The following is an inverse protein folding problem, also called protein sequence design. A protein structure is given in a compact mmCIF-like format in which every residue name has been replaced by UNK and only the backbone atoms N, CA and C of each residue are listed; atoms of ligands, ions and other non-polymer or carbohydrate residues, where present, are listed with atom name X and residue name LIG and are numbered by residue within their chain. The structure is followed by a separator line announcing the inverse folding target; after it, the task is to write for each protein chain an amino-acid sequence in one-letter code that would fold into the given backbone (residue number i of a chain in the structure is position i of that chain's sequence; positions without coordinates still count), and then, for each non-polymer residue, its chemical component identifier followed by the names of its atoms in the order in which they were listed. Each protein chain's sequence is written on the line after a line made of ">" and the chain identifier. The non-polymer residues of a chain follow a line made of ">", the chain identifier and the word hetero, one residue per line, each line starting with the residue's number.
data_IF_082004339248
#
_entry.id   IF_082004339248
#
_cell.length_a   1.000
_cell.length_b   1.000
_cell.length_c   1.000
_cell.angle_alpha   90.00
_cell.angle_beta   90.00
_cell.angle_gamma   90.00
#
_symmetry.space_group_name_H-M   'P 1'
#
loop_
_entity.id
_entity.type
_entity.pdbx_description
1 polymer ?
#
# COMPACT_ATOMS: atom_id res chain seq x y z
N UNK A 1 -23.92 2.36 15.97
CA UNK A 1 -24.72 3.38 15.17
C UNK A 1 -23.93 4.53 14.53
N UNK A 2 -23.26 5.05 14.56
CA UNK A 2 -22.76 5.79 14.11
C UNK A 2 -21.85 5.33 12.71
N UNK A 3 -21.30 4.26 12.25
CA UNK A 3 -20.86 3.34 11.34
C UNK A 3 -21.72 2.85 10.34
N UNK A 4 -22.79 2.37 10.65
CA UNK A 4 -23.94 1.31 10.37
C UNK A 4 -24.49 2.92 9.42
N UNK A 5 -25.07 3.84 10.35
CA UNK A 5 -25.61 5.03 9.80
C UNK A 5 -24.73 5.55 8.15
N UNK A 6 -23.85 6.33 8.95
CA UNK A 6 -22.30 6.70 7.50
C UNK A 6 -22.30 5.32 6.44
N UNK A 7 -22.42 4.56 6.39
CA UNK A 7 -22.65 3.03 5.56
C UNK A 7 -23.93 2.78 4.87
N UNK A 8 -24.99 2.93 5.74
CA UNK A 8 -26.25 3.58 5.09
C UNK A 8 -26.30 4.79 3.99
N UNK A 9 -26.01 5.74 4.34
CA UNK A 9 -25.77 7.19 3.33
C UNK A 9 -25.15 6.80 2.78
N UNK A 10 -23.78 6.51 2.54
CA UNK A 10 -22.84 6.17 1.59
C UNK A 10 -23.69 5.45 0.54
N UNK A 11 -24.43 4.02 0.72
CA UNK A 11 -24.86 3.15 -0.09
C UNK A 11 -25.99 3.49 -0.81
N UNK A 12 -26.43 4.62 -0.15
CA UNK A 12 -27.71 5.29 -0.56
C UNK A 12 -27.64 6.90 -1.78
N UNK A 13 -26.47 7.04 -1.43
CA UNK A 13 -25.89 8.36 -2.64
C UNK A 13 -25.02 7.84 -3.45
N UNK A 14 -24.92 6.36 -3.53
CA UNK A 14 -23.69 5.48 -3.94
C UNK A 14 -24.13 5.81 -6.04
N UNK A 15 -25.22 5.87 -6.08
CA UNK A 15 -25.42 6.37 -7.98
C UNK A 15 -25.58 7.47 -8.43
N UNK A 16 -25.56 8.86 -7.33
CA UNK A 16 -25.43 10.26 -7.62
C UNK A 16 -24.54 10.83 -8.08
N UNK A 17 -24.38 11.95 -8.90
CA UNK A 17 -23.22 12.82 -9.35
C UNK A 17 -22.35 12.72 -8.13
N UNK A 18 -20.90 13.40 -8.44
CA UNK A 18 -20.20 13.97 -6.99
C UNK A 18 -21.07 15.34 -6.58
N UNK A 19 -21.52 15.66 -7.31
CA UNK A 19 -21.49 17.74 -6.65
C UNK A 19 -22.95 17.35 -5.91
N UNK A 20 -23.78 16.44 -5.93
CA UNK A 20 -24.66 16.06 -5.13
C UNK A 20 -24.50 14.95 -4.21
N UNK A 21 -24.00 14.11 -4.31
CA UNK A 21 -22.97 13.46 -3.09
C UNK A 21 -22.22 14.36 -1.72
N UNK A 22 -21.39 15.40 -2.14
CA UNK A 22 -20.72 15.99 -1.73
C UNK A 22 -21.75 17.01 -1.09
N UNK A 23 -22.73 18.04 -1.26
CA UNK A 23 -23.61 18.47 -0.89
C UNK A 23 -24.41 17.32 0.21
N UNK A 24 -24.85 16.51 -0.22
CA UNK A 24 -25.33 15.23 0.94
C UNK A 24 -24.06 15.31 2.52
N UNK A 25 -23.36 14.72 2.10
CA UNK A 25 -22.00 14.71 3.03
C UNK A 25 -22.05 15.89 3.65
N UNK A 26 -21.99 17.42 2.93
CA UNK A 26 -22.02 18.22 4.50
C UNK A 26 -22.82 18.46 5.31
N UNK A 27 -24.49 18.34 4.58
CA UNK A 27 -25.37 18.20 5.43
C UNK A 27 -25.27 17.31 6.39
N UNK A 28 -24.79 16.26 6.65
CA UNK A 28 -24.57 14.94 7.01
C UNK A 28 -23.55 15.40 8.58
N UNK A 29 -22.44 16.12 8.37
CA UNK A 29 -21.43 16.43 8.79
C UNK A 29 -22.13 16.77 10.01
N UNK A 30 -22.96 18.41 10.71
CA UNK A 30 -23.33 18.86 11.49
C UNK A 30 -24.24 17.62 12.38
N UNK A 31 -24.71 16.55 11.56
CA UNK A 31 -25.55 15.49 12.57
C UNK A 31 -24.44 14.46 13.05
N UNK A 32 -23.54 13.80 12.12
CA UNK A 32 -22.42 13.30 12.89
C UNK A 32 -21.56 13.73 14.00
N UNK A 33 -21.44 15.26 13.76
CA UNK A 33 -20.86 15.92 14.86
C UNK A 33 -21.88 15.61 16.56
N UNK A 34 -23.00 16.14 16.13
CA UNK A 34 -23.47 16.19 17.08
C UNK A 34 -24.23 14.64 17.78
N UNK A 35 -23.90 13.88 17.17
CA UNK A 35 -23.94 12.49 17.37
C UNK A 35 -22.53 12.23 18.18
N UNK A 36 -21.69 11.91 17.58
CA UNK A 36 -20.63 12.11 18.30
C UNK A 36 -20.10 12.78 19.68
N UNK A 37 -20.66 13.75 20.18
CA UNK A 37 -20.83 14.54 21.18
C UNK A 37 -21.82 14.38 22.38
N UNK A 38 -23.13 13.26 21.95
CA UNK A 38 -23.82 12.54 22.54
C UNK A 38 -23.60 11.14 23.26
N UNK A 39 -22.28 11.03 22.56
CA UNK A 39 -22.34 9.43 23.33
C UNK A 39 -21.51 10.00 24.34
N UNK A 40 -21.92 9.68 25.54
CA UNK A 40 -20.97 9.43 26.67
C UNK A 40 -19.86 8.72 26.74
N UNK A 41 -18.37 9.04 27.04
CA UNK A 41 -17.18 8.64 26.82
C UNK A 41 -17.56 7.90 27.60
N UNK A 42 -17.39 6.47 27.35
CA UNK A 42 -17.62 5.39 28.07
C UNK A 42 -16.54 4.75 29.17
N UNK A 43 -16.47 4.50 30.03
CA UNK A 43 -15.98 4.27 31.47
C UNK A 43 -14.84 3.25 30.75
N UNK A 44 -14.93 2.42 29.51
CA UNK A 44 -13.50 1.85 28.63
C UNK A 44 -12.83 3.46 27.85
N UNK A 45 -13.52 3.89 27.64
CA UNK A 45 -12.76 4.82 26.82
C UNK A 45 -11.98 5.80 27.46
N UNK A 46 -11.98 6.17 28.67
CA UNK A 46 -11.66 6.86 29.49
C UNK A 46 -10.28 6.23 30.03
N UNK A 47 -11.02 4.77 30.30
CA UNK A 47 -9.53 3.74 30.40
C UNK A 47 -8.53 3.56 29.12
N UNK A 48 -8.75 3.11 28.52
CA UNK A 48 -8.17 3.42 26.61
C UNK A 48 -7.36 4.61 26.67
N UNK A 49 -8.01 5.87 26.98
CA UNK A 49 -7.24 7.10 26.62
C UNK A 49 -6.02 7.33 27.62
N UNK A 50 -6.28 7.13 28.73
CA UNK A 50 -5.27 6.94 30.11
C UNK A 50 -4.11 6.67 29.87
N UNK A 51 -4.55 5.04 29.89
CA UNK A 51 -3.45 3.94 29.18
C UNK A 51 -2.81 4.19 27.89
N UNK A 52 -3.25 4.88 27.16
CA UNK A 52 -2.19 5.14 25.83
C UNK A 52 -1.64 6.73 26.24
N UNK A 53 -2.15 7.42 26.98
CA UNK A 53 -1.03 8.60 27.92
C UNK A 53 -0.43 7.96 28.14
N UNK A 54 -0.24 7.12 29.39
CA UNK A 54 0.79 6.74 29.83
C UNK A 54 1.74 5.40 28.88
N UNK A 55 1.32 4.99 28.35
CA UNK A 55 2.03 4.24 27.60
C UNK A 55 2.99 5.21 25.98
N UNK A 56 2.21 6.42 26.33
CA UNK A 56 3.11 7.66 25.37
C UNK A 56 4.44 8.31 26.39
N UNK A 57 4.18 7.87 27.74
CA UNK A 57 5.13 8.89 28.71
C UNK A 57 6.33 7.69 28.87
N UNK A 58 5.77 6.46 28.81
CA UNK A 58 6.52 5.31 28.81
C UNK A 58 7.21 5.25 27.85
N UNK A 59 7.00 5.64 26.31
CA UNK A 59 7.80 5.24 25.15
C UNK A 59 8.66 5.81 24.84
N UNK A 60 8.35 7.44 25.26
CA UNK A 60 9.03 8.76 25.70
C UNK A 60 10.37 8.30 26.38
N UNK A 61 10.22 7.86 27.70
CA UNK A 61 11.40 7.09 28.54
C UNK A 61 12.44 6.01 27.76
N UNK A 62 11.58 5.48 26.79
CA UNK A 62 12.40 4.00 26.30
C UNK A 62 12.71 4.16 25.44
N UNK A 63 12.94 5.38 24.43
CA UNK A 63 13.44 5.49 22.64
C UNK A 63 14.09 3.94 22.18
N UNK A 64 14.80 3.01 22.48
CA UNK A 64 15.27 2.00 22.00
C UNK A 64 13.57 0.88 21.76
N UNK A 65 12.97 1.52 22.67
CA UNK A 65 11.53 0.55 22.16
C UNK A 65 10.65 0.53 20.80
N UNK A 66 10.67 -0.74 19.64
CA UNK A 66 9.76 -0.02 18.78
C UNK A 66 8.79 -1.11 18.83
N UNK A 67 7.84 -0.22 18.49
CA UNK A 67 6.44 -1.04 18.64
C UNK A 67 5.78 -0.84 16.93
N UNK A 68 5.59 -2.55 16.41
CA UNK A 68 5.45 -2.47 14.98
C UNK A 68 4.15 -3.56 14.91
N UNK A 69 3.57 -3.80 13.67
CA UNK A 69 2.83 -4.69 13.39
C UNK A 69 3.28 -6.03 12.85
N UNK A 70 3.02 -7.36 13.14
CA UNK A 70 3.04 -8.55 13.07
C UNK A 70 2.58 -8.74 11.00
N UNK A 71 3.52 -9.35 10.90
CA UNK A 71 3.32 -9.14 9.23
C UNK A 71 1.85 -10.31 8.89
N UNK A 72 1.63 -11.31 9.89
CA UNK A 72 0.23 -12.24 10.04
C UNK A 72 -0.38 -12.07 11.57
N UNK A 73 -1.59 -11.87 11.35
CA UNK A 73 -2.29 -12.58 12.96
C UNK A 73 -3.10 -10.87 13.39
N UNK A 74 -2.92 -9.94 12.76
CA UNK A 74 -3.31 -8.94 13.57
C UNK A 74 -2.55 -8.28 14.79
N UNK A 75 -1.49 -8.67 15.08
CA UNK A 75 -0.97 -8.29 16.30
C UNK A 75 0.14 -7.27 16.42
N UNK A 76 -0.16 -6.78 17.58
CA UNK A 76 1.11 -5.40 17.72
C UNK A 76 2.36 -6.14 18.37
N UNK A 77 3.35 -6.11 17.75
CA UNK A 77 4.82 -6.55 18.12
C UNK A 77 5.58 -5.32 18.80
N UNK A 78 5.98 -5.83 19.85
CA UNK A 78 7.08 -4.51 20.81
C UNK A 78 8.80 -5.07 20.75
N UNK A 79 9.99 -4.73 19.96
CA UNK A 79 11.03 -5.23 20.35
C UNK A 79 12.19 -3.86 19.89
N UNK A 80 13.44 -4.49 20.41
CA UNK A 80 14.20 -3.28 20.56
C UNK A 80 14.31 -2.95 19.14
N UNK A 81 15.05 -1.14 18.64
CA UNK A 81 15.54 -0.82 18.06
C UNK A 81 16.49 -1.50 17.44
N UNK A 82 17.35 -2.09 18.03
CA UNK A 82 18.98 -2.59 18.21
C UNK A 82 18.29 -3.91 17.22
N UNK A 83 17.42 -4.62 17.96
CA UNK A 83 16.95 -6.19 17.78
C UNK A 83 16.52 -5.91 16.38
N UNK A 84 15.80 -5.12 15.63
CA UNK A 84 14.49 -4.56 14.87
C UNK A 84 15.87 -4.63 13.43
N UNK A 85 17.28 -3.75 13.94
CA UNK A 85 17.85 -3.03 12.84
C UNK A 85 18.89 -4.50 12.91
N UNK A 86 19.44 -5.42 13.69
CA UNK A 86 20.32 -6.44 12.94
C UNK A 86 19.67 -6.94 12.44
N UNK A 87 18.41 -7.41 12.40
CA UNK A 87 17.56 -8.48 11.52
C UNK A 87 17.64 -7.70 10.10
N UNK A 88 17.29 -6.59 10.53
CA UNK A 88 17.27 -5.52 8.71
C UNK A 88 18.12 -5.96 7.98
N UNK A 89 19.72 -5.45 8.78
CA UNK A 89 20.81 -5.82 8.31
C UNK A 89 21.82 -7.47 7.39
N UNK A 90 20.92 -8.34 8.35
CA UNK A 90 20.70 -9.53 8.34
C UNK A 90 19.99 -9.64 6.59
N UNK A 91 19.17 -9.62 6.72
CA UNK A 91 18.24 -9.38 5.52
C UNK A 91 18.95 -8.44 4.19
N UNK A 92 19.45 -7.44 4.37
CA UNK A 92 20.29 -6.46 3.11
C UNK A 92 22.27 -7.30 3.42
N UNK A 93 22.11 -7.88 3.86
CA UNK A 93 23.64 -8.27 3.81
C UNK A 93 23.54 -9.52 2.80
N UNK A 94 22.96 -9.97 2.21
CA UNK A 94 22.87 -11.16 1.05
C UNK A 94 22.85 -10.62 -0.22
N UNK A 95 24.34 -10.59 -0.70
CA UNK A 95 25.32 -10.46 -1.78
C UNK A 95 24.81 -11.21 -2.77
N UNK A 96 23.97 -12.03 -2.70
CA UNK A 96 23.39 -12.77 -4.23
C UNK A 96 22.27 -12.35 -4.61
N UNK A 97 21.28 -11.28 -3.74
CA UNK A 97 20.11 -10.79 -3.88
C UNK A 97 20.06 -9.08 -4.29
N UNK A 98 21.29 -8.62 -2.81
CA UNK A 98 21.33 -7.41 -2.67
C UNK A 98 22.86 -6.43 -3.24
N UNK A 99 22.87 -5.45 -3.75
CA UNK A 99 24.25 -4.57 -3.95
C UNK A 99 24.52 -3.43 -3.68
N UNK A 100 25.47 -3.12 -2.72
CA UNK A 100 25.82 -2.07 -2.24
C UNK A 100 25.96 -1.25 -3.24
N UNK A 101 25.28 0.33 -3.00
CA UNK A 101 25.60 1.48 -3.46
C UNK A 101 26.01 2.87 -2.84
N UNK A 102 26.71 3.04 -3.25
CA UNK A 102 28.17 3.90 -2.30
C UNK A 102 27.24 5.42 -2.25
N UNK A 103 26.86 5.76 -3.45
CA UNK A 103 26.12 6.81 -3.80
C UNK A 103 24.63 7.74 -4.11
N UNK A 104 24.09 8.28 -3.08
CA UNK A 104 22.65 8.35 -3.95
C UNK A 104 22.34 8.30 -5.06
N UNK A 105 21.34 7.62 -5.34
CA UNK A 105 21.16 7.62 -6.99
C UNK A 105 19.77 8.47 -7.56
N UNK A 106 19.50 8.90 -6.60
CA UNK A 106 18.27 10.05 -6.98
C UNK A 106 18.98 10.82 -7.97
N UNK A 107 19.34 12.07 -8.14
CA UNK A 107 19.86 12.61 -9.15
C UNK A 107 19.79 11.99 -10.31
N UNK A 108 20.87 10.91 -10.61
CA UNK A 108 20.85 9.86 -11.63
C UNK A 108 19.54 9.36 -11.94
N UNK A 109 18.48 9.10 -11.18
CA UNK A 109 17.25 8.55 -11.60
C UNK A 109 16.42 9.53 -12.33
N UNK A 110 16.19 10.86 -11.24
CA UNK A 110 15.00 11.93 -11.95
C UNK A 110 16.04 12.11 -13.23
N UNK A 111 17.18 12.73 -13.70
CA UNK A 111 17.65 13.23 -15.07
C UNK A 111 17.52 11.92 -15.89
N UNK A 112 17.90 10.90 -15.59
CA UNK A 112 17.48 9.19 -16.11
C UNK A 112 16.11 9.73 -16.67
N UNK A 113 14.85 9.74 -16.03
CA UNK A 113 13.48 9.92 -16.50
C UNK A 113 13.13 11.21 -17.04
N UNK A 114 13.62 12.19 -16.41
CA UNK A 114 13.66 13.35 -17.42
C UNK A 114 13.94 13.50 -18.79
N UNK A 115 15.36 13.03 -18.89
CA UNK A 115 15.60 12.87 -20.68
C UNK A 115 14.81 11.83 -20.84
N UNK A 116 14.42 10.58 -20.44
CA UNK A 116 13.35 9.58 -21.41
C UNK A 116 12.15 10.59 -21.61
N UNK A 117 11.50 10.72 -20.56
CA UNK A 117 10.01 11.31 -21.01
C UNK A 117 9.99 12.19 -22.04
N UNK A 118 11.23 13.39 -22.28
CA UNK A 118 11.42 14.36 -23.04
C UNK A 118 11.49 13.45 -24.53
N UNK A 119 12.28 12.43 -24.71
CA UNK A 119 12.59 11.74 -25.94
C UNK A 119 11.36 10.99 -26.28
N UNK A 120 10.43 10.79 -25.47
CA UNK A 120 9.17 10.43 -25.56
C UNK A 120 8.40 11.11 -26.00
N UNK A 121 8.47 12.51 -25.60
CA UNK A 121 7.18 13.42 -25.77
C UNK A 121 7.91 13.80 -27.60
N UNK A 122 8.92 13.78 -27.98
CA UNK A 122 9.80 15.20 -29.26
C UNK A 122 9.22 13.80 -30.23
N UNK A 123 9.08 12.69 -29.96
CA UNK A 123 8.58 11.10 -30.87
C UNK A 123 7.21 10.89 -30.64
N UNK A 124 6.67 11.98 -30.22
CA UNK A 124 5.13 11.87 -30.20
C UNK A 124 4.66 10.26 -29.72
N UNK A 125 5.32 9.88 -28.45
CA UNK A 125 4.89 8.77 -27.65
C UNK A 125 3.77 8.91 -26.74
N UNK A 126 4.40 10.13 -26.13
CA UNK A 126 3.31 10.95 -25.61
C UNK A 126 3.14 12.13 -25.07
N UNK A 127 1.70 12.85 -25.20
CA UNK A 127 1.48 14.08 -25.32
C UNK A 127 1.73 15.02 -24.07
N UNK A 128 1.56 16.73 -23.91
CA UNK A 128 2.23 17.62 -23.47
C UNK A 128 1.67 17.16 -22.20
N UNK A 129 0.08 16.34 -21.94
CA UNK A 129 -0.36 16.00 -20.59
C UNK A 129 0.00 15.13 -19.79
N UNK A 130 0.30 14.12 -20.34
CA UNK A 130 1.00 12.66 -20.16
C UNK A 130 2.25 12.68 -20.11
N UNK A 131 3.06 14.11 -20.50
CA UNK A 131 4.41 14.38 -20.19
C UNK A 131 4.43 15.07 -18.72
N UNK A 132 3.94 15.71 -18.55
CA UNK A 132 3.05 16.93 -17.47
C UNK A 132 2.50 16.39 -16.16
N UNK A 133 2.29 15.21 -16.34
CA UNK A 133 1.49 14.43 -15.31
C UNK A 133 2.74 13.27 -15.00
N UNK A 134 3.71 13.15 -15.65
CA UNK A 134 4.79 11.71 -15.43
C UNK A 134 6.21 12.54 -14.86
N UNK A 135 6.42 13.82 -15.38
CA UNK A 135 7.19 14.59 -14.96
C UNK A 135 7.45 14.86 -13.38
N UNK A 136 8.97 14.33 -12.92
CA UNK A 136 9.41 14.51 -11.23
C UNK A 136 10.50 15.71 -11.15
N UNK A 137 10.09 16.51 -10.50
CA UNK A 137 10.86 17.23 -10.61
C UNK A 137 12.06 16.68 -9.26
N UNK A 138 11.75 16.47 -8.27
CA UNK A 138 12.22 16.06 -6.76
C UNK A 138 11.57 14.71 -7.06
N UNK A 139 12.28 13.45 -6.06
CA UNK A 139 11.53 12.31 -5.82
C UNK A 139 12.33 11.60 -4.84
N UNK A 140 11.78 10.93 -3.62
CA UNK A 140 12.76 10.30 -2.40
C UNK A 140 13.29 9.00 -3.01
N UNK A 141 14.26 8.74 -2.45
CA UNK A 141 14.67 6.97 -2.10
C UNK A 141 13.38 5.81 -1.70
N UNK A 142 12.84 4.88 -2.40
CA UNK A 142 11.78 4.12 -1.69
C UNK A 142 12.65 3.64 -0.40
N UNK A 143 11.98 3.51 0.45
CA UNK A 143 12.04 3.18 2.45
C UNK A 143 11.99 1.92 2.27
N UNK A 144 12.76 1.17 2.53
CA UNK A 144 12.61 -0.36 3.52
C UNK A 144 12.19 -0.17 4.46
N UNK A 145 11.27 -1.02 5.28
CA UNK A 145 10.49 -1.63 6.28
C UNK A 145 10.50 -2.75 6.69
N UNK A 146 10.69 -3.63 8.16
CA UNK A 146 10.13 -5.21 7.76
C UNK A 146 8.97 -5.24 9.12
N UNK A 147 8.13 -6.47 8.73
CA UNK A 147 7.24 -6.67 9.59
C UNK A 147 7.56 -7.81 10.56
N UNK A 148 7.68 -8.43 11.53
CA UNK A 148 7.95 -9.46 12.11
C UNK A 148 7.02 -10.43 11.71
N UNK A 149 7.58 -11.92 11.39
CA UNK A 149 6.71 -13.20 10.93
C UNK A 149 6.72 -14.05 12.32
N UNK A 150 6.17 -13.25 13.20
CA UNK A 150 5.58 -14.19 14.64
C UNK A 150 5.58 -15.70 14.27
N UNK A 151 4.96 -15.99 13.03
CA UNK A 151 4.46 -17.58 12.46
C UNK A 151 5.72 -18.31 12.52
N UNK A 152 6.78 -18.02 12.36
CA UNK A 152 8.13 -18.25 12.06
C UNK A 152 8.91 -18.36 12.68
N UNK A 153 10.08 -19.31 13.06
CA UNK A 153 11.12 -19.61 13.87
C UNK A 153 11.97 -18.69 13.50
N UNK A 154 12.56 -18.35 14.83
CA UNK A 154 13.43 -16.85 15.02
C UNK A 154 12.60 -15.83 14.26
N UNK A 155 11.36 -15.64 14.40
CA UNK A 155 11.13 -14.28 13.89
C UNK A 155 11.25 -13.30 12.78
N UNK A 156 11.49 -13.73 11.70
CA UNK A 156 12.51 -12.82 10.42
C UNK A 156 11.60 -12.04 10.22
N UNK A 157 12.43 -10.96 10.08
CA UNK A 157 11.33 -9.94 9.59
C UNK A 157 11.04 -10.45 7.86
N UNK A 158 9.47 -9.56 7.03
CA UNK A 158 9.29 -9.36 6.23
C UNK A 158 9.77 -7.93 5.67
N UNK A 159 10.49 -7.82 4.43
CA UNK A 159 11.11 -6.61 3.98
C UNK A 159 9.91 -6.39 3.30
N UNK A 160 9.64 -5.06 3.44
CA UNK A 160 8.57 -4.30 2.56
C UNK A 160 9.06 -2.65 2.22
N UNK A 161 8.81 -2.59 0.71
CA UNK A 161 9.81 -1.58 0.14
C UNK A 161 8.39 -0.43 -0.39
N UNK A 162 8.74 0.72 0.03
CA UNK A 162 7.71 2.06 -0.43
C UNK A 162 8.09 2.82 -0.81
N UNK A 163 8.08 2.90 -2.32
CA UNK A 163 8.36 3.07 -3.79
C UNK A 163 7.15 4.74 -3.56
N UNK A 164 6.57 4.99 -2.92
CA UNK A 164 6.18 6.17 -2.37
C UNK A 164 6.40 7.40 -2.81
N UNK A 165 6.53 8.44 -3.54
CA UNK A 165 7.31 10.27 -4.02
C UNK A 165 8.36 9.72 -4.40
N UNK A 166 9.18 7.73 -4.83
CA UNK A 166 9.96 7.78 -5.51
C UNK A 166 9.99 8.42 -7.18
N UNK A 167 11.07 8.66 -7.63
CA UNK A 167 11.23 9.26 -9.36
C UNK A 167 10.51 8.71 -9.99
N UNK A 168 10.66 6.80 -9.86
CA UNK A 168 9.85 5.85 -10.83
C UNK A 168 8.43 5.13 -10.78
N UNK A 169 7.90 6.23 -9.45
CA UNK A 169 6.60 5.73 -9.48
C UNK A 169 5.63 6.12 -10.14
N UNK A 170 5.54 7.10 -10.71
CA UNK A 170 4.47 7.91 -11.80
C UNK A 170 4.15 6.96 -12.91
N UNK A 171 5.67 6.78 -13.41
CA UNK A 171 5.90 5.89 -14.98
C UNK A 171 5.61 4.57 -14.45
N UNK A 172 5.80 3.71 -13.31
CA UNK A 172 5.62 2.97 -12.87
C UNK A 172 3.91 2.56 -13.04
N UNK A 173 3.31 3.36 -12.39
CA UNK A 173 1.54 3.54 -12.40
C UNK A 173 1.20 3.49 -14.08
N UNK A 174 2.30 4.49 -14.24
CA UNK A 174 1.72 4.39 -16.08
C UNK A 174 1.85 3.59 -17.05
N UNK A 175 2.87 2.91 -16.78
CA UNK A 175 3.08 1.53 -17.24
C UNK A 175 2.30 0.43 -17.15
N UNK A 176 1.99 0.11 -15.89
CA UNK A 176 0.78 -0.58 -14.85
C UNK A 176 -0.31 -0.26 -15.91
N UNK A 177 -0.49 0.84 -15.91
CA UNK A 177 -2.38 1.40 -16.71
C UNK A 177 -2.59 0.90 -17.81
N UNK A 178 -0.95 0.57 -18.79
CA UNK A 178 -0.53 0.65 -20.32
C UNK A 178 -0.96 -0.91 -20.48
N UNK A 179 -0.04 -1.95 -19.43
CA UNK A 179 -0.30 -3.41 -19.31
C UNK A 179 -1.30 -3.92 -19.27
N UNK A 180 -2.17 -3.23 -18.10
CA UNK A 180 -3.53 -3.44 -17.59
C UNK A 180 -4.34 -3.46 -19.02
N UNK A 181 -4.44 -1.98 -19.29
CA UNK A 181 -5.54 -2.21 -20.80
C UNK A 181 -5.14 -3.15 -21.81
N UNK A 182 -3.68 -3.69 -21.73
CA UNK A 182 -3.22 -4.83 -23.38
C UNK A 182 -3.76 -5.56 -22.58
N UNK A 183 -3.84 -6.05 -21.29
CA UNK A 183 -4.11 -7.53 -20.89
C UNK A 183 -5.59 -7.61 -20.89
N UNK A 184 -6.75 -6.40 -19.91
CA UNK A 184 -7.94 -6.43 -20.13
C UNK A 184 -8.54 -6.36 -21.55
N UNK A 185 -8.26 -6.06 -22.62
CA UNK A 185 -8.69 -6.14 -24.07
C UNK A 185 -8.72 -7.93 -24.26
N UNK A 186 -7.99 -8.58 -23.35
CA UNK A 186 -7.53 -10.03 -23.83
C UNK A 186 -8.43 -10.63 -23.28
N UNK A 187 -9.55 -10.19 -22.42
CA UNK A 187 -10.73 -11.06 -21.14
C UNK A 187 -10.69 -12.62 -20.93
N UNK A 188 -10.26 -13.19 -22.26
CA UNK A 188 -10.50 -14.69 -22.67
C UNK A 188 -8.98 -15.18 -22.55
N UNK A 189 -7.93 -14.57 -22.48
CA UNK A 189 -6.81 -15.39 -22.63
C UNK A 189 -6.41 -15.61 -21.06
N UNK A 190 -6.42 -16.84 -20.32
CA UNK A 190 -5.82 -17.26 -19.26
C UNK A 190 -6.43 -16.44 -17.87
N UNK A 191 -7.28 -15.79 -17.68
CA UNK A 191 -8.15 -15.42 -16.63
C UNK A 191 -9.14 -16.16 -15.89
N UNK A 192 -8.86 -16.89 -14.95
CA UNK A 192 -9.52 -17.45 -13.77
C UNK A 192 -9.77 -17.22 -13.21
N UNK A 193 -11.21 -16.79 -12.50
CA UNK A 193 -11.66 -16.24 -11.40
C UNK A 193 -11.43 -16.95 -9.70
N UNK A 194 -11.42 -18.13 -9.77
CA UNK A 194 -10.94 -19.11 -8.87
C UNK A 194 -11.30 -20.68 -9.10
N UNK A 195 -11.14 -21.17 -8.30
CA UNK A 195 -10.90 -22.66 -8.21
C UNK A 195 -12.43 -23.57 -8.98
N UNK A 196 -13.37 -23.17 -8.94
CA UNK A 196 -14.00 -23.25 -9.41
C UNK A 196 -14.77 -23.00 -10.93
N UNK A 197 -14.15 -22.04 -11.10
CA UNK A 197 -14.12 -21.70 -12.65
C UNK A 197 -13.06 -22.52 -13.58
N UNK A 198 -11.84 -23.13 -12.82
CA UNK A 198 -10.90 -23.68 -13.79
C UNK A 198 -11.55 -24.99 -13.99
N UNK A 199 -12.30 -25.52 -12.50
CA UNK A 199 -12.85 -27.10 -13.01
C UNK A 199 -13.89 -26.91 -13.85
N UNK A 200 -14.94 -26.06 -14.14
CA UNK A 200 -15.23 -26.23 -15.38
C UNK A 200 -14.60 -26.04 -16.73
N UNK A 201 -13.47 -25.33 -17.04
CA UNK A 201 -12.59 -25.12 -17.81
C UNK A 201 -12.00 -26.47 -18.23
N UNK A 202 -11.79 -27.05 -17.29
CA UNK A 202 -10.80 -28.16 -17.74
C UNK A 202 -11.74 -29.41 -17.43
N UNK A 203 -13.01 -29.20 -17.20
CA UNK A 203 -14.24 -30.71 -17.52
C UNK A 203 -14.09 -30.85 -19.02
N UNK A 204 -13.77 -31.91 -19.37
CA UNK A 204 -14.13 -32.57 -20.80
C UNK A 204 -12.67 -31.97 -21.87
N UNK A 205 -11.81 -31.58 -21.53
CA UNK A 205 -10.52 -31.34 -21.79
C UNK A 205 -9.77 -32.85 -22.39
N UNK A 206 -9.36 -33.23 -23.01
CA UNK A 206 -8.72 -34.77 -23.48
C UNK A 206 -7.55 -34.24 -23.02
N UNK A 207 -6.96 -35.37 -22.35
CA UNK A 207 -5.19 -35.20 -22.12
C UNK A 207 -4.69 -35.93 -23.12
N UNK A 208 -3.54 -34.95 -23.36
CA UNK A 208 -3.02 -35.78 -24.83
C UNK A 208 -2.24 -36.92 -24.39
N UNK A 209 -2.24 -37.41 -25.78
CA UNK A 209 -1.69 -39.11 -25.64
C UNK A 209 -0.07 -39.05 -25.12
N UNK A 210 0.29 -39.81 -24.00
CA UNK A 210 1.52 -40.09 -23.66
C UNK A 210 1.71 -39.16 -21.85
N UNK A 211 0.31 -38.91 -21.47
CA UNK A 211 0.29 -38.54 -19.79
C UNK A 211 -0.77 -39.73 -19.21
N UNK A 212 -0.48 -40.86 -19.41
CA UNK A 212 -1.23 -42.13 -18.66
C UNK A 212 -0.16 -42.54 -17.36
#
# INVERSE_FOLDING_TARGET
>A
MTFEFIKHIENNIFNLDDRTKNLIRKDIIPVLNNIKYKLPNSTIDSIIKHGLKELKVFLTNHPSLLITRADKGNTTVILTTKDYLDKMHDILSDNNTYRLINKDPTNKLTTGIRSLLTCWKSKGFIDQYVYKKLYISDGDLPRSSGLPKIHKEGIPLRMIVSCINSPLYNLAVFLKEIIDKSLNNKKNFGYIKNSFKLVKKINGLPLRDGFV
#
